data_IF_620754398410
#
_entry.id   IF_620754398410
#
_cell.length_a   1.000
_cell.length_b   1.000
_cell.length_c   1.000
_cell.angle_alpha   90.00
_cell.angle_beta   90.00
_cell.angle_gamma   90.00
#
_symmetry.space_group_name_H-M   'P 1'
#
loop_
_entity.id
_entity.type
_entity.pdbx_description
1 polymer ?
#
# COMPACT_ATOMS: atom_id res chain seq x y z
N UNK A 1 -0.02 -10.52 0.77
CA UNK A 1 0.64 -9.74 0.09
C UNK A 1 1.35 -8.56 0.12
N UNK A 2 2.26 -7.95 -0.48
CA UNK A 2 3.40 -7.88 -0.37
C UNK A 2 4.26 -9.26 -0.42
N UNK A 3 5.70 -9.38 -1.15
CA UNK A 3 6.30 -10.46 -1.14
C UNK A 3 7.19 -10.63 0.53
N UNK A 4 6.66 -9.69 1.40
CA UNK A 4 7.40 -9.90 2.47
C UNK A 4 8.98 -9.79 2.88
N UNK A 5 9.61 -9.87 3.91
CA UNK A 5 10.54 -9.82 4.52
C UNK A 5 10.77 -8.68 4.41
N UNK A 6 12.37 -7.85 5.40
CA UNK A 6 12.88 -6.64 5.44
C UNK A 6 13.73 -6.25 4.80
N UNK A 7 14.31 -5.24 4.94
CA UNK A 7 15.70 -4.67 4.28
C UNK A 7 15.86 -2.97 5.53
N UNK A 8 17.58 -3.42 5.65
CA UNK A 8 17.33 -1.92 6.08
C UNK A 8 18.85 -1.04 5.17
N UNK A 9 17.55 0.17 5.44
CA UNK A 9 18.54 0.72 4.90
C UNK A 9 18.73 1.68 5.36
N UNK A 10 20.16 2.77 5.13
CA UNK A 10 20.28 4.13 6.43
C UNK A 10 20.06 3.76 7.93
N UNK A 11 19.91 2.61 8.45
CA UNK A 11 19.70 2.58 9.70
C UNK A 11 18.15 2.28 9.91
N UNK A 12 17.51 2.63 9.21
CA UNK A 12 15.73 1.93 9.12
C UNK A 12 15.34 0.84 8.60
N UNK A 13 14.84 0.06 9.19
CA UNK A 13 13.93 -0.77 8.82
C UNK A 13 12.72 -0.97 7.80
N UNK A 14 12.82 -1.12 6.76
CA UNK A 14 11.64 -1.54 5.51
C UNK A 14 10.85 -2.50 5.57
N UNK A 15 9.87 -2.69 5.51
CA UNK A 15 8.96 -4.01 5.09
C UNK A 15 8.10 -4.26 4.39
N UNK A 16 8.19 -5.47 3.44
CA UNK A 16 7.57 -5.45 1.83
C UNK A 16 6.35 -6.08 2.41
N UNK A 17 6.09 -6.30 3.31
CA UNK A 17 4.50 -6.68 3.55
C UNK A 17 3.52 -5.78 3.87
N UNK A 18 2.34 -5.75 2.67
CA UNK A 18 1.26 -5.15 2.77
C UNK A 18 1.05 -5.39 4.65
N UNK A 19 0.63 -4.22 5.06
CA UNK A 19 -0.06 -4.53 6.40
C UNK A 19 -1.28 -4.62 6.60
N UNK A 20 -2.06 -5.81 7.62
CA UNK A 20 -2.97 -5.58 7.43
C UNK A 20 -3.95 -4.66 8.61
N UNK A 21 -5.24 -3.98 8.29
CA UNK A 21 -5.67 -2.94 8.91
C UNK A 21 -7.04 -2.46 7.93
N UNK A 22 -7.47 -1.54 8.12
CA UNK A 22 -8.53 -0.69 7.66
C UNK A 22 -7.56 0.50 6.98
N UNK A 23 -7.67 0.57 5.90
CA UNK A 23 -7.37 1.95 5.10
C UNK A 23 -8.93 2.61 4.53
N UNK A 24 -8.28 3.69 3.95
CA UNK A 24 -9.27 4.32 2.95
C UNK A 24 -8.80 4.54 1.55
N UNK A 25 -9.76 5.46 0.92
CA UNK A 25 -9.19 5.86 -0.19
C UNK A 25 -8.42 7.01 -0.59
N UNK A 26 -7.70 7.28 -0.53
CA UNK A 26 -6.68 8.75 -0.37
C UNK A 26 -7.11 9.59 -1.52
N UNK A 27 -6.36 9.09 -2.58
CA UNK A 27 -5.94 9.63 -3.76
C UNK A 27 -6.55 8.82 -5.32
N UNK A 28 -6.71 9.01 -6.41
CA UNK A 28 -6.76 8.06 -7.21
C UNK A 28 -5.86 9.12 -8.64
N UNK A 29 -4.79 8.27 -9.13
CA UNK A 29 -4.34 8.71 -10.07
C UNK A 29 -3.98 7.74 -11.74
N UNK A 30 -3.62 8.81 -12.74
CA UNK A 30 -3.40 7.56 -13.85
C UNK A 30 -3.13 8.83 -15.10
N UNK A 31 -1.57 8.65 -15.07
CA UNK A 31 -0.70 7.68 -14.94
C UNK A 31 -0.01 8.54 -13.29
N UNK A 32 0.50 7.42 -12.33
CA UNK A 32 1.63 7.60 -11.75
C UNK A 32 2.97 7.32 -11.64
N UNK A 33 4.13 7.70 -11.20
CA UNK A 33 5.53 7.41 -11.56
C UNK A 33 5.64 6.97 -9.98
N UNK A 34 5.77 5.51 -9.31
CA UNK A 34 5.73 5.21 -8.26
C UNK A 34 7.73 4.85 -8.44
N UNK A 35 7.89 5.46 -7.40
CA UNK A 35 9.63 5.58 -7.33
C UNK A 35 9.67 5.14 -5.73
N UNK A 36 10.94 3.80 -5.72
CA UNK A 36 10.71 3.56 -4.56
C UNK A 36 11.71 4.39 -3.56
N UNK A 37 12.47 5.67 -4.00
CA UNK A 37 13.23 6.28 -3.07
C UNK A 37 12.49 7.17 -2.73
N UNK A 38 11.38 7.39 -2.77
CA UNK A 38 10.10 8.09 -1.91
C UNK A 38 9.77 7.87 -0.61
N UNK A 39 9.42 6.90 -0.31
CA UNK A 39 9.83 6.28 0.88
C UNK A 39 10.86 5.36 1.49
N UNK A 40 12.07 5.64 0.97
CA UNK A 40 13.25 5.44 1.19
C UNK A 40 14.13 3.79 0.81
N UNK A 41 13.61 3.49 0.09
CA UNK A 41 14.58 2.56 -0.49
C UNK A 41 15.19 2.81 -2.08
N UNK A 42 16.53 3.54 -2.03
CA UNK A 42 16.82 3.66 -3.08
C UNK A 42 16.94 2.73 -4.39
N UNK A 43 16.57 3.96 -5.48
CA UNK A 43 16.54 2.98 -6.95
C UNK A 43 17.35 2.35 -7.47
N UNK A 44 18.42 2.33 -7.51
CA UNK A 44 19.60 1.19 -7.72
C UNK A 44 19.96 0.28 -6.38
N UNK A 45 19.05 0.30 -5.53
CA UNK A 45 19.58 -0.99 -4.28
C UNK A 45 18.47 -1.93 -5.69
N UNK A 46 19.05 -3.33 -4.87
CA UNK A 46 18.34 -4.76 -5.47
C UNK A 46 16.87 -4.97 -5.42
N UNK A 47 15.86 -4.42 -4.63
CA UNK A 47 14.71 -4.55 -4.38
C UNK A 47 14.06 -3.03 -4.83
N UNK A 48 15.14 -1.60 -5.83
CA UNK A 48 14.94 -0.47 -5.83
C UNK A 48 14.12 -0.66 -7.43
N UNK A 49 13.03 0.46 -7.98
CA UNK A 49 12.11 0.58 -8.80
C UNK A 49 11.85 2.28 -9.12
N UNK A 50 11.85 2.08 -9.74
CA UNK A 50 10.96 3.71 -10.56
C UNK A 50 10.20 2.99 -11.66
N UNK A 51 8.83 2.87 -11.48
CA UNK A 51 7.63 2.37 -12.74
C UNK A 51 6.65 3.76 -13.15
N UNK A 52 6.50 3.76 -14.13
CA UNK A 52 5.32 4.34 -14.24
C UNK A 52 4.04 3.21 -14.64
N UNK A 53 2.98 3.63 -13.71
CA UNK A 53 1.50 2.73 -13.27
C UNK A 53 0.44 3.64 -13.73
N UNK A 54 -0.38 3.05 -14.53
CA UNK A 54 -1.37 3.52 -14.71
C UNK A 54 -3.06 3.10 -13.44
N UNK A 55 -4.20 3.50 -14.07
CA UNK A 55 -4.69 3.53 -13.00
C UNK A 55 -4.60 2.84 -11.02
N UNK A 56 -3.61 3.68 -10.62
CA UNK A 56 -3.18 3.80 -9.65
C UNK A 56 -4.07 4.49 -8.32
N UNK A 57 -4.38 4.04 -7.37
CA UNK A 57 -5.35 4.51 -6.87
C UNK A 57 -4.66 3.93 -4.93
N UNK A 58 -4.39 5.69 -4.41
CA UNK A 58 -3.58 5.15 -3.14
C UNK A 58 -4.33 5.16 -2.00
N UNK A 59 -3.85 4.33 -1.11
CA UNK A 59 -4.75 3.65 0.22
C UNK A 59 -3.80 4.13 1.49
N UNK A 60 -2.36 4.45 1.37
CA UNK A 60 -1.41 4.98 2.39
C UNK A 60 -0.64 5.80 2.10
N UNK A 61 -0.02 6.45 3.27
CA UNK A 61 0.59 7.83 3.15
C UNK A 61 1.85 7.08 2.74
N UNK A 62 2.41 6.35 3.19
CA UNK A 62 4.01 5.56 2.75
C UNK A 62 4.00 4.81 1.32
N UNK A 63 2.61 4.84 0.36
CA UNK A 63 2.90 4.77 -0.94
C UNK A 63 2.47 3.71 -1.30
N UNK A 64 1.64 2.99 -0.16
CA UNK A 64 0.90 1.73 -0.57
C UNK A 64 -0.60 1.99 -2.14
N UNK A 65 -0.43 1.19 -3.43
CA UNK A 65 -1.10 1.33 -4.15
C UNK A 65 -2.18 0.38 -4.56
N UNK A 66 -3.15 -0.01 -4.85
CA UNK A 66 -4.14 -0.30 -5.84
C UNK A 66 -3.90 -0.21 -7.05
N UNK A 67 -3.28 -1.09 -8.26
CA UNK A 67 -3.02 -0.79 -9.10
C UNK A 67 -2.84 -1.65 -10.26
N UNK A 68 -2.35 -1.44 -11.68
CA UNK A 68 -2.28 -1.86 -12.85
C UNK A 68 -0.86 -2.85 -12.94
N UNK A 69 -0.92 -3.98 -12.92
CA UNK A 69 0.83 -4.55 -13.01
C UNK A 69 0.37 -5.99 -13.92
N UNK A 70 0.04 -5.71 -15.01
CA UNK A 70 -0.07 -6.74 -16.11
C UNK A 70 1.06 -7.97 -16.41
N UNK A 71 2.36 -7.52 -16.19
CA UNK A 71 3.67 -8.16 -15.61
C UNK A 71 3.48 -9.17 -14.45
N UNK A 72 2.32 -9.23 -13.65
CA UNK A 72 2.66 -9.99 -12.67
C UNK A 72 1.20 -10.93 -12.54
N UNK A 73 0.60 -10.85 -13.87
CA UNK A 73 -0.84 -11.08 -13.61
C UNK A 73 -0.57 -12.93 -13.71
N UNK A 74 0.71 -13.39 -13.63
CA UNK A 74 0.92 -14.84 -13.52
C UNK A 74 0.90 -15.51 -11.86
N UNK A 75 1.11 -14.23 -11.12
CA UNK A 75 1.47 -14.51 -9.62
C UNK A 75 -0.21 -14.37 -8.91
N UNK A 76 -0.71 -13.19 -9.32
CA UNK A 76 -2.01 -12.68 -8.56
C UNK A 76 -3.13 -13.80 -8.20
N UNK A 77 -3.65 -13.47 -7.34
CA UNK A 77 -4.07 -14.62 -6.65
C UNK A 77 -3.38 -16.31 -5.93
N UNK A 78 -2.34 -16.16 -6.58
CA UNK A 78 -1.46 -17.29 -6.39
C UNK A 78 -0.24 -16.89 -5.49
N UNK A 79 0.43 -15.95 -5.60
CA UNK A 79 1.98 -15.77 -4.94
C UNK A 79 2.20 -14.26 -5.00
N UNK A 80 3.01 -13.53 -3.51
CA UNK A 80 2.76 -12.58 -3.54
C UNK A 80 4.36 -11.90 -3.97
N UNK A 81 4.51 -10.91 -5.10
CA UNK A 81 5.70 -10.38 -5.71
C UNK A 81 5.80 -8.82 -5.51
N UNK A 82 4.98 -7.79 -4.91
CA UNK A 82 4.99 -6.97 -4.67
C UNK A 82 5.87 -6.00 -3.53
N UNK A 83 6.32 -5.05 -3.32
CA UNK A 83 6.69 -4.16 -2.36
C UNK A 83 5.73 -3.63 -1.36
N UNK A 84 5.04 -4.08 -1.19
CA UNK A 84 3.46 -3.87 -0.24
C UNK A 84 1.65 -3.62 -1.12
N UNK A 85 2.30 -3.10 -2.72
CA UNK A 85 0.91 -2.54 -3.61
C UNK A 85 0.40 -3.73 -4.11
N UNK A 86 -0.81 -3.83 -3.97
CA UNK A 86 -1.64 -4.60 -4.25
C UNK A 86 -2.28 -4.67 -6.21
N UNK A 87 -0.95 -5.33 -6.84
CA UNK A 87 -0.93 -5.97 -7.89
C UNK A 87 -2.15 -6.48 -8.67
N UNK A 88 -3.19 -5.74 -9.72
CA UNK A 88 -4.14 -6.21 -9.85
C UNK A 88 -4.65 -6.26 -11.67
N UNK A 89 -4.49 -7.26 -12.26
CA UNK A 89 -4.95 -7.16 -14.06
C UNK A 89 -5.32 -5.80 -14.51
N UNK A 90 -5.17 -5.10 -15.69
CA UNK A 90 -5.22 -4.69 -16.37
C UNK A 90 -6.91 -3.75 -16.20
N UNK A 91 -7.74 -4.82 -16.42
CA UNK A 91 -9.30 -4.73 -16.70
C UNK A 91 -10.05 -4.69 -14.67
N UNK A 92 -8.90 -5.39 -14.07
CA UNK A 92 -9.67 -5.01 -12.46
C UNK A 92 -9.15 -3.49 -11.75
N UNK A 93 -8.04 -3.55 -12.37
CA UNK A 93 -7.41 -1.92 -12.07
C UNK A 93 -7.84 -0.63 -12.99
N UNK A 94 -8.65 -0.70 -14.40
CA UNK A 94 -9.06 -0.05 -14.67
C UNK A 94 -10.78 -0.01 -14.27
N UNK A 95 -11.73 -0.92 -13.68
CA UNK A 95 -12.49 -0.95 -13.09
C UNK A 95 -12.71 -0.69 -11.79
N UNK A 96 -11.75 -0.87 -10.94
CA UNK A 96 -11.54 -0.34 -9.67
C UNK A 96 -11.05 1.21 -9.51
N UNK A 97 -10.45 1.86 -10.16
CA UNK A 97 -10.22 2.88 -10.50
C UNK A 97 -11.19 3.74 -10.95
N UNK A 98 -12.27 3.27 -12.03
CA UNK A 98 -13.71 3.82 -12.26
C UNK A 98 -14.71 4.18 -11.15
N UNK A 99 -14.40 2.91 -10.41
CA UNK A 99 -15.81 2.79 -9.08
C UNK A 99 -16.08 3.57 -8.26
N UNK A 100 -13.99 3.47 -7.37
CA UNK A 100 -13.45 3.83 -6.47
C UNK A 100 -13.11 5.46 -5.99
N UNK A 101 -13.60 5.86 -5.21
CA UNK A 101 -13.59 7.03 -4.53
C UNK A 101 -12.76 7.53 -3.45
N UNK A 102 -12.16 8.91 -3.56
CA UNK A 102 -11.54 9.28 -2.24
C UNK A 102 -12.58 9.15 -0.76
N UNK A 103 -12.08 8.44 0.19
CA UNK A 103 -13.30 8.00 1.15
C UNK A 103 -13.67 6.48 1.32
N UNK A 104 -13.49 5.86 0.14
CA UNK A 104 -13.99 4.29 0.03
C UNK A 104 -12.87 3.68 0.95
N UNK A 105 -13.81 2.15 1.65
CA UNK A 105 -13.09 1.49 2.12
C UNK A 105 -11.95 0.33 1.55
N UNK A 106 -10.85 -0.25 2.01
CA UNK A 106 -10.15 -1.25 1.96
C UNK A 106 -9.74 -1.80 3.15
N UNK A 107 -10.09 -3.00 3.17
CA UNK A 107 -9.80 -3.92 4.56
C UNK A 107 -8.77 -4.71 3.73
N UNK A 108 -7.65 -5.06 4.25
CA UNK A 108 -6.31 -5.99 4.39
C UNK A 108 -6.42 -7.23 5.35
N UNK A 109 -6.57 -8.04 5.03
CA UNK A 109 -6.59 -9.25 6.37
C UNK A 109 -5.39 -10.41 5.99
N UNK A 110 -5.14 -10.67 6.80
CA UNK A 110 -4.11 -12.13 6.88
C UNK A 110 -3.32 -11.77 6.04
N UNK A 111 -2.48 -10.88 6.37
CA UNK A 111 -1.00 -10.83 6.08
C UNK A 111 0.44 -11.06 6.99
N UNK A 112 1.38 -10.98 6.72
CA UNK A 112 2.55 -11.16 7.99
C UNK A 112 3.10 -9.88 8.18
N UNK A 113 2.76 -9.01 7.76
CA UNK A 113 3.41 -7.74 8.26
C UNK A 113 2.40 -7.25 9.84
N UNK A 114 3.28 -6.16 10.12
CA UNK A 114 2.81 -5.39 11.77
C UNK A 114 1.48 -4.58 11.26
N UNK A 115 0.73 -4.39 12.24
CA UNK A 115 -0.75 -3.69 12.29
C UNK A 115 0.05 -2.40 11.39
N UNK A 116 -1.22 -1.83 11.09
CA UNK A 116 -1.05 -0.84 9.87
C UNK A 116 -1.38 0.50 11.27
N UNK A 117 0.27 1.56 10.80
CA UNK A 117 0.45 2.34 11.90
C UNK A 117 -0.78 3.62 11.52
N UNK A 118 -1.49 4.37 12.59
CA UNK A 118 -2.39 5.44 12.43
C UNK A 118 -1.44 6.53 11.05
N UNK A 119 -0.83 6.75 11.23
CA UNK A 119 -0.13 7.66 10.45
C UNK A 119 -0.05 7.39 8.83
N UNK A 120 -0.46 6.37 8.95
CA UNK A 120 -0.60 5.64 7.32
C UNK A 120 -1.47 5.12 6.60
N UNK A 121 -3.08 6.27 7.39
CA UNK A 121 -3.94 5.79 7.07
C UNK A 121 -4.59 4.92 7.85
N UNK A 122 -4.17 4.68 9.09
CA UNK A 122 -4.71 3.99 10.13
C UNK A 122 -5.72 3.96 10.64
N UNK A 123 -6.81 5.56 10.57
CA UNK A 123 -7.92 6.11 11.35
C UNK A 123 -8.34 4.98 11.97
N UNK A 124 -8.81 4.09 11.22
CA UNK A 124 -10.40 3.59 11.36
C UNK A 124 -9.58 1.71 12.54
N UNK A 125 -8.20 1.69 12.18
CA UNK A 125 -8.05 0.83 13.17
C UNK A 125 -7.72 0.89 14.65
N UNK A 126 -7.80 1.88 15.01
CA UNK A 126 -8.08 2.67 16.36
C UNK A 126 -9.25 1.88 17.24
N UNK A 127 -9.84 1.45 17.78
CA UNK A 127 -10.84 1.35 19.11
C UNK A 127 -11.63 2.51 19.15
N UNK A 128 -12.83 2.50 19.04
CA UNK A 128 -13.69 3.82 19.05
C UNK A 128 -13.44 4.50 20.46
N UNK A 129 -13.67 3.42 21.62
CA UNK A 129 -13.22 4.14 23.00
C UNK A 129 -11.72 5.00 22.75
N UNK A 130 -11.07 4.47 22.04
CA UNK A 130 -9.94 5.13 22.02
C UNK A 130 -9.53 6.14 21.63
N UNK A 131 -10.42 6.22 20.30
CA UNK A 131 -9.99 7.46 19.47
C UNK A 131 -11.40 8.85 20.31
N UNK A 132 -12.29 8.10 21.18
CA UNK A 132 -13.38 9.08 21.62
C UNK A 132 -11.91 9.86 23.24
N UNK A 133 -11.23 9.21 23.71
CA UNK A 133 -10.27 9.45 24.57
C UNK A 133 -9.33 10.28 23.89
N UNK A 134 -8.65 10.53 22.38
CA UNK A 134 -8.12 11.49 21.90
C UNK A 134 -6.85 11.41 22.49
N UNK A 135 -6.41 12.35 21.55
CA UNK A 135 -4.59 12.51 21.98
C UNK A 135 -3.83 13.72 22.50
N UNK A 136 -5.17 14.42 22.69
CA UNK A 136 -5.08 15.84 23.11
C UNK A 136 -4.51 15.23 25.24
N UNK A 137 -3.32 14.95 25.54
CA UNK A 137 -3.04 14.60 27.24
C UNK A 137 -3.93 14.87 27.95
N UNK A 138 -4.38 13.83 28.69
CA UNK A 138 -4.97 14.40 29.98
C UNK A 138 -4.74 15.07 31.00
#
# INVERSE_FOLDING_TARGET
MGMGGTAVVGGRVLSFWTRPGVYTVLDRKDPVIMDSATYGLPTNSRLGYRTTINHAVRISHDGIYVHELAESVWAQGNTDVSHGCLNISPADATWFYDFVTPGDVVEVRNTGGDPLDIWQNGDWTIPWPDWLHGSARG
#
